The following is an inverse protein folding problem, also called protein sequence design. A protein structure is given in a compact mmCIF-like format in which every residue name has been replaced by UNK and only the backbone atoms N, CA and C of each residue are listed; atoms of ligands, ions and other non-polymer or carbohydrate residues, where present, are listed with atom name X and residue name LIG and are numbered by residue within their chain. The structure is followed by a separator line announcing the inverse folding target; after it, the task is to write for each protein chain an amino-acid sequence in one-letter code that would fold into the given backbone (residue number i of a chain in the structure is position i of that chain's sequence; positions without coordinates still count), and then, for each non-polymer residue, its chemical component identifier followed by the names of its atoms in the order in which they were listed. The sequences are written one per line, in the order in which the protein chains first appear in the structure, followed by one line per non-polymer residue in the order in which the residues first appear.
data_IF_291897645684
#
_entry.id   IF_291897645684
#
_cell.length_a   1.000
_cell.length_b   1.000
_cell.length_c   1.000
_cell.angle_alpha   90.00
_cell.angle_beta   90.00
_cell.angle_gamma   90.00
#
_symmetry.space_group_name_H-M   'P 1'
#
loop_
_entity.id
_entity.type
_entity.pdbx_description
1 polymer ?
#
# COMPACT_ATOMS: atom_id res chain seq x y z
N UNK A 1 -12.66 -9.47 9.95
CA UNK A 1 -12.56 -10.01 8.53
C UNK A 1 -11.49 -9.67 8.08
N UNK A 2 -10.48 -10.13 7.48
CA UNK A 2 -9.81 -10.48 6.18
C UNK A 2 -10.53 -10.58 4.80
N UNK A 3 -10.12 -9.33 3.55
CA UNK A 3 -10.44 -9.55 2.40
C UNK A 3 -9.55 -9.48 1.53
N UNK A 4 -9.32 -10.39 0.71
CA UNK A 4 -8.75 -10.10 -0.68
C UNK A 4 -9.20 -9.61 -1.13
N UNK A 5 -8.65 -8.05 -1.80
CA UNK A 5 -8.82 -7.21 -2.93
C UNK A 5 -7.87 -7.04 -3.91
N UNK A 6 -8.64 -6.71 -5.14
CA UNK A 6 -7.55 -7.07 -6.27
C UNK A 6 -7.73 -5.35 -6.85
N UNK A 7 -6.39 -4.75 -6.97
CA UNK A 7 -5.92 -3.73 -7.80
C UNK A 7 -6.61 -3.38 -8.96
N UNK A 8 -6.65 -2.45 -9.32
CA UNK A 8 -7.56 -2.17 -10.78
C UNK A 8 -6.10 -1.75 -11.68
N UNK A 9 -5.78 -2.56 -13.04
CA UNK A 9 -5.06 -2.00 -13.77
C UNK A 9 -3.78 -3.05 -13.62
N UNK A 10 -3.64 -3.66 -13.07
CA UNK A 10 -2.54 -4.77 -12.47
C UNK A 10 -3.18 -6.03 -12.26
N UNK A 11 -2.94 -7.53 -12.40
CA UNK A 11 -3.70 -9.15 -11.91
C UNK A 11 -3.09 -8.62 -10.39
N UNK A 12 -2.79 -7.64 -9.62
CA UNK A 12 -2.40 -7.43 -8.37
C UNK A 12 -3.62 -7.88 -6.63
N UNK A 13 -3.21 -8.47 -6.59
CA UNK A 13 -4.07 -9.12 -5.24
C UNK A 13 -3.03 -8.96 -4.29
N UNK A 14 -4.26 -8.08 -2.83
CA UNK A 14 -3.54 -8.37 -1.78
C UNK A 14 -4.80 -8.00 -0.64
N UNK A 15 -3.84 -9.29 0.74
CA UNK A 15 -5.32 -9.62 1.85
C UNK A 15 -4.72 -8.38 2.82
N UNK A 16 -6.06 -7.12 3.09
CA UNK A 16 -6.19 -6.31 3.76
C UNK A 16 -7.35 -6.79 4.83
N UNK A 17 -6.73 -6.26 6.10
CA UNK A 17 -7.09 -6.75 7.49
C UNK A 17 -8.51 -5.70 7.68
N UNK A 18 -9.85 -6.03 8.34
CA UNK A 18 -10.94 -5.16 8.34
C UNK A 18 -11.11 -4.32 7.66
N UNK A 19 -11.54 -3.31 7.35
CA UNK A 19 -12.23 -2.70 6.62
C UNK A 19 -11.49 -1.57 5.60
N UNK A 20 -11.37 -1.10 4.00
CA UNK A 20 -10.83 -0.86 3.40
C UNK A 20 -11.15 0.06 2.16
N UNK A 21 -10.99 1.11 1.83
CA UNK A 21 -11.70 1.58 0.53
C UNK A 21 -10.58 2.12 -0.51
N UNK A 22 -11.11 0.88 -1.34
CA UNK A 22 -9.97 1.23 -2.75
C UNK A 22 -10.40 2.39 -3.16
N UNK A 23 -9.47 3.14 -3.58
CA UNK A 23 -9.61 4.17 -4.67
C UNK A 23 -9.14 3.76 -6.11
N UNK A 24 -9.41 3.83 -6.97
CA UNK A 24 -9.28 3.55 -8.49
C UNK A 24 -8.29 4.73 -8.82
N UNK A 25 -7.22 4.76 -9.79
CA UNK A 25 -6.90 5.64 -10.19
C UNK A 25 -6.47 5.26 -11.64
N UNK A 26 -7.05 4.90 -12.67
CA UNK A 26 -7.58 4.67 -13.59
C UNK A 26 -7.52 6.31 -14.41
N UNK A 27 -8.26 7.22 -13.66
CA UNK A 27 -8.06 8.82 -13.89
C UNK A 27 -8.44 9.16 -12.01
N UNK A 28 -7.71 10.55 -12.53
CA UNK A 28 -8.26 11.16 -10.82
C UNK A 28 -9.31 11.77 -11.21
N UNK A 29 -10.29 11.93 -12.22
CA UNK A 29 -11.59 12.09 -11.99
C UNK A 29 -12.65 10.56 -11.60
N UNK A 30 -12.24 9.54 -11.89
CA UNK A 30 -12.51 8.41 -11.52
C UNK A 30 -12.06 8.06 -9.50
N UNK A 31 -11.08 8.29 -9.56
CA UNK A 31 -10.88 8.65 -8.12
C UNK A 31 -11.40 9.29 -7.17
N UNK A 32 -11.51 10.42 -7.78
CA UNK A 32 -12.44 11.80 -6.83
C UNK A 32 -13.82 11.08 -6.88
N UNK A 33 -14.28 10.64 -7.48
CA UNK A 33 -15.91 10.39 -7.64
C UNK A 33 -15.83 9.35 -6.21
N UNK A 34 -15.17 8.38 -6.55
CA UNK A 34 -15.01 7.41 -5.44
C UNK A 34 -14.71 7.48 -4.27
N UNK A 35 -13.63 9.17 -3.61
CA UNK A 35 -13.05 9.60 -2.32
C UNK A 35 -14.77 10.66 -2.25
N UNK A 36 -15.43 10.89 -2.86
CA UNK A 36 -16.68 12.01 -2.40
C UNK A 36 -17.93 10.77 -2.41
N UNK A 37 -17.83 9.76 -2.65
CA UNK A 37 -18.94 9.20 -2.44
C UNK A 37 -18.31 8.17 -0.89
N UNK A 38 -16.76 8.08 -0.67
CA UNK A 38 -16.75 7.28 0.42
C UNK A 38 -16.92 8.46 1.97
N UNK A 39 -16.46 10.02 1.83
CA UNK A 39 -17.01 11.13 2.29
C UNK A 39 -18.34 11.08 2.40
N UNK A 40 -19.12 11.30 1.41
CA UNK A 40 -20.45 10.74 1.96
C UNK A 40 -20.84 9.80 3.34
N UNK A 41 -20.30 8.23 3.12
CA UNK A 41 -20.86 7.56 3.18
C UNK A 41 -20.54 7.36 5.34
N UNK A 42 -19.04 7.93 5.30
CA UNK A 42 -18.26 7.92 6.30
C UNK A 42 -19.51 9.18 7.13
N UNK A 43 -19.22 10.25 6.72
CA UNK A 43 -19.79 11.63 7.30
C UNK A 43 -21.40 11.89 6.97
N UNK A 44 -21.95 11.13 6.59
CA UNK A 44 -23.24 11.41 6.08
C UNK A 44 -23.57 12.99 5.76
N UNK A 45 -24.88 13.49 5.78
CA UNK A 45 -25.26 14.65 5.36
C UNK A 45 -25.43 15.53 6.49
N UNK A 46 -24.93 16.10 7.20
CA UNK A 46 -24.79 16.77 8.42
C UNK A 46 -24.48 18.20 8.04
N UNK A 47 -25.44 18.88 7.83
CA UNK A 47 -24.72 20.28 7.82
C UNK A 47 -23.29 20.77 8.56
N UNK A 48 -23.68 20.74 9.68
CA UNK A 48 -22.24 21.04 10.93
C UNK A 48 -21.00 20.52 10.42
N UNK A 49 -20.81 19.45 9.52
CA UNK A 49 -19.94 19.04 9.09
C UNK A 49 -19.02 19.04 7.55
N UNK A 50 -20.38 20.31 7.08
CA UNK A 50 -19.69 20.80 5.77
C UNK A 50 -18.61 21.35 5.74
N UNK A 51 -17.89 21.82 6.33
CA UNK A 51 -16.13 22.51 6.43
C UNK A 51 -15.74 21.03 6.37
N UNK A 52 -15.66 20.34 7.11
CA UNK A 52 -14.56 19.19 7.39
C UNK A 52 -14.60 18.10 6.28
N UNK A 53 -15.97 18.36 5.60
CA UNK A 53 -16.27 16.81 4.35
C UNK A 53 -15.34 17.84 2.98
N UNK A 54 -15.45 18.77 2.69
CA UNK A 54 -14.77 19.65 1.97
C UNK A 54 -13.65 19.63 1.99
N UNK A 55 -13.00 20.10 3.33
CA UNK A 55 -11.47 19.78 3.29
C UNK A 55 -10.98 18.92 3.45
N UNK A 56 -11.56 17.64 3.66
CA UNK A 56 -11.07 16.10 3.61
C UNK A 56 -11.43 15.78 2.17
N UNK A 57 -12.24 16.10 1.46
CA UNK A 57 -12.60 15.66 -0.19
C UNK A 57 -11.23 16.53 -0.74
N UNK A 58 -11.15 17.95 -0.30
CA UNK A 58 -9.64 18.75 -1.33
C UNK A 58 -8.67 17.74 -0.96
N UNK A 59 -7.92 17.85 0.37
CA UNK A 59 -6.96 16.83 0.41
C UNK A 59 -6.41 15.65 -0.42
N UNK A 60 -8.05 14.44 -0.03
CA UNK A 60 -7.55 13.26 -0.40
C UNK A 60 -7.42 13.67 -2.15
N UNK A 61 -8.42 14.27 -2.82
CA UNK A 61 -8.42 14.60 -4.14
C UNK A 61 -6.84 14.94 -4.82
N UNK A 62 -6.44 15.82 -3.92
CA UNK A 62 -4.78 16.15 -4.30
C UNK A 62 -3.84 15.01 -4.41
N UNK A 63 -4.02 13.92 -2.85
CA UNK A 63 -3.49 12.74 -3.09
C UNK A 63 -3.90 11.88 -4.49
N UNK A 64 -4.69 11.69 -4.89
CA UNK A 64 -5.17 10.69 -5.72
C UNK A 64 -4.93 11.67 -6.77
N UNK A 65 -4.85 12.94 -6.89
CA UNK A 65 -3.86 13.63 -8.49
C UNK A 65 -2.28 13.26 -8.70
N UNK A 66 -1.70 13.16 -7.53
CA UNK A 66 -0.48 13.43 -7.27
C UNK A 66 0.23 11.47 -7.52
N UNK A 67 -1.14 10.33 -6.80
CA UNK A 67 -0.73 9.32 -7.39
C UNK A 67 -0.96 8.95 -8.71
N UNK A 68 -1.91 9.67 -9.73
CA UNK A 68 -2.21 9.57 -10.57
C UNK A 68 -1.08 9.93 -11.74
N UNK A 69 -0.61 11.23 -11.11
CA UNK A 69 0.65 11.32 -12.02
C UNK A 69 1.95 11.05 -11.50
N UNK A 70 2.12 10.44 -10.53
CA UNK A 70 2.99 9.12 -10.46
C UNK A 70 3.11 7.95 -10.95
N UNK A 71 1.63 7.76 -11.92
CA UNK A 71 1.55 6.23 -12.47
C UNK A 71 1.51 4.83 -11.24
N UNK A 72 0.58 5.81 -10.04
CA UNK A 72 0.11 4.79 -9.23
C UNK A 72 -0.54 3.70 -9.56
N UNK A 73 -0.82 2.21 -9.55
CA UNK A 73 -1.90 1.32 -9.91
C UNK A 73 -3.03 0.65 -8.43
N UNK A 74 -2.88 1.80 -7.82
CA UNK A 74 -3.22 1.17 -6.66
C UNK A 74 -3.19 2.18 -4.98
N UNK A 75 -4.45 2.64 -4.69
CA UNK A 75 -4.62 3.33 -3.43
C UNK A 75 -5.67 2.68 -2.88
N UNK A 76 -5.15 2.20 -1.17
CA UNK A 76 -6.35 1.79 -0.45
C UNK A 76 -6.31 2.62 0.97
N UNK A 77 -7.32 3.01 1.37
CA UNK A 77 -7.42 4.03 2.29
C UNK A 77 -8.49 2.94 3.61
N UNK A 78 -7.24 3.00 4.63
CA UNK A 78 -7.66 2.35 5.81
C UNK A 78 -9.45 3.06 6.27
N UNK A 79 -10.18 2.34 7.20
CA UNK A 79 -11.41 2.61 7.56
C UNK A 79 -11.10 2.52 9.45
N UNK A 80 -11.09 0.77 9.48
CA UNK A 80 -11.43 0.60 10.26
C UNK A 80 -10.59 -0.82 10.19
N UNK A 81 -9.89 -1.22 11.64
CA UNK A 81 -8.97 -2.59 11.39
C UNK A 81 -9.64 -3.55 12.32
N UNK A 82 -11.38 -3.09 13.45
CA UNK A 82 -12.38 -3.93 13.61
C UNK A 82 -13.22 -3.07 13.86
N UNK A 83 -14.51 -3.07 14.10
CA UNK A 83 -15.58 -2.82 14.06
C UNK A 83 -15.57 -1.80 15.09
N UNK A 84 -15.73 -0.57 14.34
CA UNK A 84 -15.21 0.60 15.37
C UNK A 84 -14.61 1.08 16.13
N UNK A 85 -13.50 0.36 15.66
CA UNK A 85 -11.65 0.61 15.66
C UNK A 85 -11.04 1.57 14.15
N UNK A 86 -11.17 3.02 14.43
CA UNK A 86 -10.33 3.39 13.54
C UNK A 86 -9.29 2.83 13.35
N UNK A 87 -8.77 2.73 12.40
CA UNK A 87 -6.90 2.52 11.88
C UNK A 87 -6.79 3.24 10.68
N UNK A 88 -6.17 4.25 10.74
CA UNK A 88 -5.51 5.18 10.14
C UNK A 88 -4.34 5.30 9.11
N UNK A 89 -4.54 4.31 8.57
CA UNK A 89 -3.66 3.98 7.35
C UNK A 89 -3.72 3.92 5.89
N UNK A 90 -2.64 4.61 5.16
CA UNK A 90 -2.89 4.26 3.30
C UNK A 90 -1.82 3.55 2.92
N UNK A 91 -2.57 2.71 1.75
CA UNK A 91 -1.52 1.83 0.75
C UNK A 91 -1.07 3.03 -0.27
N UNK A 92 -0.26 3.12 -1.12
CA UNK A 92 0.36 3.39 -2.46
C UNK A 92 1.05 2.30 -3.27
N UNK A 93 0.42 2.17 -4.00
CA UNK A 93 1.13 0.98 -5.39
C UNK A 93 1.87 1.33 -6.30
N UNK A 94 3.04 1.77 -6.94
CA UNK A 94 3.55 2.55 -7.73
C UNK A 94 4.45 1.09 -8.63
N UNK A 95 4.44 0.55 -9.67
CA UNK A 95 5.09 0.37 -10.66
C UNK A 95 6.35 1.12 -10.62
N UNK A 96 7.47 0.06 -10.70
CA UNK A 96 9.15 0.64 -10.88
C UNK A 96 9.82 0.13 -12.01
N UNK A 97 10.50 0.89 -12.85
CA UNK A 97 11.56 -0.10 -13.33
C UNK A 97 12.64 -0.18 -12.17
N UNK A 98 13.48 -1.58 -12.18
CA UNK A 98 14.75 -1.77 -12.06
C UNK A 98 15.89 -0.26 -12.26
N UNK A 99 16.13 0.30 -10.74
CA UNK A 99 17.07 1.31 -11.10
C UNK A 99 18.51 0.71 -11.70
N UNK A 100 19.29 1.47 -11.75
CA UNK A 100 20.76 1.43 -12.81
C UNK A 100 21.70 0.84 -11.60
N UNK A 101 21.10 1.19 -10.08
CA UNK A 101 22.00 0.84 -8.66
C UNK A 101 21.93 -0.32 -8.50
N UNK A 102 20.86 -0.97 -9.01
CA UNK A 102 20.17 -2.51 -8.71
C UNK A 102 21.63 -3.90 -8.73
N UNK A 103 22.48 -2.94 -9.95
CA UNK A 103 23.87 -3.82 -10.48
C UNK A 103 23.53 -4.87 -11.40
N UNK A 104 24.17 -6.06 -11.28
CA UNK A 104 24.15 -7.04 -12.15
C UNK A 104 22.59 -7.78 -12.35
N UNK A 105 22.13 -7.85 -13.31
CA UNK A 105 20.99 -8.39 -13.49
C UNK A 105 20.60 -10.02 -13.46
N UNK A 106 21.77 -10.52 -13.65
CA UNK A 106 21.89 -11.98 -13.09
C UNK A 106 22.27 -12.32 -11.86
N UNK A 107 22.38 -10.92 -10.72
CA UNK A 107 22.26 -11.68 -9.59
C UNK A 107 20.87 -11.87 -8.83
N UNK A 108 20.92 -12.63 -7.56
CA UNK A 108 19.77 -12.75 -7.09
C UNK A 108 19.23 -11.22 -6.71
N UNK A 109 17.57 -11.58 -6.88
CA UNK A 109 16.56 -10.58 -6.58
C UNK A 109 17.09 -9.58 -5.45
N UNK A 110 16.87 -10.05 -4.16
CA UNK A 110 17.16 -9.70 -2.83
C UNK A 110 18.44 -8.96 -2.70
N UNK A 111 19.26 -9.39 -3.09
CA UNK A 111 20.91 -8.85 -3.50
C UNK A 111 20.77 -7.36 -4.42
N UNK A 112 20.17 -7.30 -5.68
CA UNK A 112 19.64 -6.36 -6.28
C UNK A 112 18.57 -4.94 -5.75
N UNK A 113 17.92 -5.76 -4.97
CA UNK A 113 17.11 -5.00 -4.33
C UNK A 113 17.61 -3.94 -3.19
N UNK A 114 18.73 -4.95 -2.12
CA UNK A 114 19.41 -4.37 -0.80
C UNK A 114 20.24 -3.04 -1.74
N UNK A 115 21.22 -3.72 -2.73
CA UNK A 115 21.81 -2.35 -3.40
C UNK A 115 21.45 -1.50 -3.83
N UNK A 116 19.85 -1.50 -4.45
CA UNK A 116 19.24 -0.56 -5.24
C UNK A 116 18.52 0.50 -4.09
N UNK A 117 18.09 0.13 -2.82
CA UNK A 117 17.58 0.85 -1.82
C UNK A 117 18.58 0.97 -0.66
N UNK A 118 19.30 0.96 -0.08
CA UNK A 118 20.78 1.61 0.75
C UNK A 118 19.41 1.69 2.30
N UNK A 119 20.45 1.12 3.38
CA UNK A 119 19.21 0.91 4.22
C UNK A 119 18.05 0.79 4.45
N UNK A 120 18.12 -0.11 3.42
CA UNK A 120 16.38 -1.58 3.61
C UNK A 120 17.23 -2.56 4.08
N UNK A 121 16.00 -3.04 4.98
CA UNK A 121 16.25 -4.63 5.29
C UNK A 121 15.14 -5.21 4.59
N UNK A 122 15.16 -6.49 4.67
CA UNK A 122 14.93 -7.76 4.00
C UNK A 122 13.86 -8.64 5.07
N UNK A 123 12.99 -8.35 4.32
CA UNK A 123 11.46 -9.00 5.17
C UNK A 123 11.71 -10.26 5.07
N UNK A 124 11.45 -11.08 5.88
CA UNK A 124 11.77 -12.43 5.96
C UNK A 124 11.20 -13.52 4.31
N UNK A 125 12.08 -13.71 4.30
CA UNK A 125 12.61 -14.71 3.59
C UNK A 125 11.09 -16.10 2.81
N UNK A 126 9.94 -15.79 3.67
CA UNK A 126 8.62 -16.73 3.53
C UNK A 126 7.66 -16.48 2.65
N UNK A 127 7.99 -14.67 1.58
CA UNK A 127 7.32 -14.48 0.60
C UNK A 127 7.97 -15.20 -0.20
N UNK A 128 7.32 -15.69 -1.47
CA UNK A 128 7.72 -16.33 -2.81
C UNK A 128 8.49 -15.33 -3.46
N UNK A 129 8.30 -13.96 -3.27
CA UNK A 129 9.47 -13.20 -3.35
C UNK A 129 10.18 -12.48 -2.64
N UNK A 130 11.47 -11.92 -2.85
CA UNK A 130 12.18 -11.21 -1.43
C UNK A 130 11.18 -9.69 -1.47
N UNK A 131 11.43 -9.57 -0.26
CA UNK A 131 10.96 -8.08 -0.03
C UNK A 131 11.63 -7.55 0.69
N UNK A 132 11.94 -5.98 0.48
CA UNK A 132 13.16 -5.23 1.12
C UNK A 132 12.02 -3.99 1.79
N UNK A 133 12.70 -3.78 3.21
CA UNK A 133 11.63 -2.96 3.64
C UNK A 133 12.75 -1.31 4.43
N UNK A 134 11.97 -0.49 4.20
CA UNK A 134 12.57 1.08 4.47
C UNK A 134 11.84 2.06 5.52
N UNK A 135 11.39 2.39 6.95
CA UNK A 135 10.73 2.73 7.35
C UNK A 135 11.86 4.16 7.96
N UNK A 136 10.65 4.85 8.44
CA UNK A 136 11.04 6.43 9.28
C UNK A 136 9.96 6.62 10.07
N UNK A 137 10.50 7.25 10.98
CA UNK A 137 9.24 7.95 12.05
C UNK A 137 9.36 9.59 11.63
N UNK A 138 8.20 10.58 11.34
CA UNK A 138 8.03 11.60 10.85
C UNK A 138 7.37 12.06 12.06
N UNK A 139 7.92 13.01 12.49
CA UNK A 139 7.56 14.25 13.71
C UNK A 139 6.20 14.93 12.68
N UNK A 140 4.69 14.87 12.77
CA UNK A 140 3.69 15.81 12.42
C UNK A 140 3.20 16.75 13.50
N UNK A 141 2.72 18.06 13.68
CA UNK A 141 2.17 18.56 14.04
C UNK A 141 -0.06 18.69 13.68
N UNK A 142 -0.33 18.20 14.31
CA UNK A 142 -1.68 18.35 14.24
C UNK A 142 -2.82 19.06 15.14
N UNK A 143 -2.79 20.27 14.16
CA UNK A 143 -3.16 21.59 15.31
C UNK A 143 -2.22 21.57 17.04
N UNK A 144 -2.60 21.53 17.46
CA UNK A 144 -1.63 21.28 18.63
C UNK A 144 -1.13 20.63 19.51
N UNK A 145 -1.52 19.21 18.96
CA UNK A 145 -0.67 18.35 19.51
C UNK A 145 0.34 17.49 18.15
N UNK A 146 1.05 17.21 18.66
CA UNK A 146 2.74 16.41 18.14
C UNK A 146 2.44 15.27 18.08
N UNK A 147 2.11 14.08 17.03
CA UNK A 147 2.10 13.22 16.53
C UNK A 147 3.64 12.58 15.97
N UNK A 148 3.35 10.64 15.95
CA UNK A 148 4.44 10.63 14.97
C UNK A 148 3.95 9.23 13.73
N UNK A 149 4.26 10.39 12.49
CA UNK A 149 3.70 9.44 11.71
C UNK A 149 4.57 8.29 11.13
N UNK A 150 4.65 6.86 10.93
CA UNK A 150 5.34 6.08 10.56
C UNK A 150 5.13 5.90 8.75
N UNK A 151 6.04 5.93 8.36
CA UNK A 151 5.75 6.08 7.01
C UNK A 151 7.72 4.58 6.28
N UNK A 152 6.46 3.85 5.79
CA UNK A 152 7.48 2.53 5.43
C UNK A 152 7.28 2.73 3.88
N UNK A 153 8.12 2.30 3.58
CA UNK A 153 8.48 1.52 1.90
C UNK A 153 8.81 0.20 1.44
N UNK A 154 8.37 -0.10 0.87
CA UNK A 154 8.57 -2.05 0.60
C UNK A 154 8.73 -1.72 -1.31
N UNK A 155 9.54 -2.54 -1.06
CA UNK A 155 10.23 -3.07 -2.69
C UNK A 155 9.93 -4.35 -2.72
N UNK A 156 9.69 -4.89 -3.82
CA UNK A 156 9.81 -6.49 -4.20
C UNK A 156 9.50 -6.52 -5.88
N UNK A 157 9.59 -7.37 -6.30
CA UNK A 157 10.39 -7.95 -7.35
C UNK A 157 8.34 -7.54 -8.57
N UNK A 158 8.27 -7.41 -9.80
CA UNK A 158 7.17 -7.66 -10.61
C UNK A 158 7.07 -9.40 -10.53
N UNK A 159 5.47 -10.00 -10.88
CA UNK A 159 5.24 -10.91 -11.50
C UNK A 159 6.09 -11.99 -12.29
N UNK A 160 6.69 -11.60 -13.54
CA UNK A 160 7.99 -11.73 -14.31
C UNK A 160 9.72 -11.37 -13.36
N UNK A 161 9.33 -10.54 -12.82
CA UNK A 161 10.92 -10.29 -12.26
C UNK A 161 11.33 -9.25 -12.92
N UNK A 162 11.01 -8.83 -14.01
CA UNK A 162 11.21 -7.51 -15.25
C UNK A 162 11.04 -6.15 -14.67
N UNK A 163 10.69 -6.06 -13.48
CA UNK A 163 10.29 -4.50 -13.06
C UNK A 163 10.14 -4.89 -11.50
N UNK A 164 9.97 -3.87 -10.77
CA UNK A 164 10.00 -3.54 -9.38
C UNK A 164 8.14 -3.11 -8.83
N UNK A 165 7.99 -3.50 -7.89
CA UNK A 165 6.65 -2.69 -7.20
C UNK A 165 7.22 -2.04 -5.88
N UNK A 166 7.07 -0.98 -5.94
CA UNK A 166 7.32 0.04 -4.32
C UNK A 166 5.44 0.17 -3.92
N UNK A 167 5.45 -0.59 -2.61
CA UNK A 167 4.66 -0.13 -1.77
C UNK A 167 4.63 0.99 -0.65
N UNK A 168 3.69 2.16 -0.88
CA UNK A 168 4.31 3.32 0.63
C UNK A 168 2.83 2.82 1.45
N UNK A 169 3.78 3.06 2.54
CA UNK A 169 2.41 3.11 3.36
C UNK A 169 2.85 4.46 4.35
N UNK A 170 1.74 4.72 5.13
CA UNK A 170 1.57 6.08 5.42
C UNK A 170 0.39 5.74 6.81
N UNK A 171 1.06 5.24 8.39
CA UNK A 171 0.30 5.25 9.52
C UNK A 171 0.88 6.43 10.04
N UNK A 172 -0.39 7.79 10.32
CA UNK A 172 -0.58 8.26 11.52
C UNK A 172 -0.76 7.89 12.68
N UNK A 173 -0.05 8.27 13.71
CA UNK A 173 -0.24 8.09 15.04
C UNK A 173 0.13 6.51 15.80
N UNK A 174 0.98 6.29 14.80
CA UNK A 174 2.09 5.19 15.42
C UNK A 174 2.74 5.37 16.68
N UNK A 175 2.17 5.05 17.81
CA UNK A 175 2.67 5.21 19.01
C UNK A 175 3.57 3.56 19.26
N UNK A 176 3.40 2.71 18.60
CA UNK A 176 4.19 1.49 18.77
C UNK A 176 4.50 0.93 17.45
N UNK A 177 5.52 1.50 16.98
CA UNK A 177 5.89 1.16 15.55
C UNK A 177 6.26 -0.38 15.15
N UNK A 178 7.14 -1.07 16.27
CA UNK A 178 7.14 -2.73 16.31
C UNK A 178 6.07 -3.44 15.36
N UNK A 179 4.90 -3.18 16.33
CA UNK A 179 3.26 -4.07 15.68
C UNK A 179 3.17 -3.41 14.43
N UNK A 180 3.01 -1.87 14.43
CA UNK A 180 2.82 -1.35 12.81
C UNK A 180 3.66 -2.26 11.22
N UNK A 181 4.81 -2.56 12.27
CA UNK A 181 5.79 -3.07 10.84
C UNK A 181 5.36 -3.97 10.84
N UNK A 182 5.17 -4.75 12.00
CA UNK A 182 4.55 -6.49 12.14
C UNK A 182 3.71 -6.89 11.10
N UNK A 183 2.30 -5.86 11.44
CA UNK A 183 0.54 -6.02 10.61
C UNK A 183 1.27 -5.81 9.19
N UNK A 184 1.82 -4.41 8.80
CA UNK A 184 2.54 -4.21 7.44
C UNK A 184 3.25 -5.10 6.53
N UNK A 185 4.17 -5.55 7.27
CA UNK A 185 5.55 -6.83 6.57
C UNK A 185 4.28 -8.39 6.04
N UNK A 186 3.10 -8.24 6.88
CA UNK A 186 2.35 -9.36 6.59
C UNK A 186 1.59 -8.77 5.68
N UNK A 187 0.93 -7.96 5.66
CA UNK A 187 -0.23 -7.57 4.69
C UNK A 187 0.48 -7.32 3.76
N UNK A 188 1.92 -6.95 3.51
CA UNK A 188 2.73 -6.71 2.06
C UNK A 188 3.40 -8.14 1.63
N UNK A 189 3.74 -8.91 2.41
CA UNK A 189 3.50 -10.50 2.02
C UNK A 189 2.48 -11.15 1.73
N UNK A 190 1.25 -10.88 2.04
CA UNK A 190 0.66 -11.61 1.33
C UNK A 190 0.31 -10.85 -0.23
N UNK A 191 0.94 -9.48 -0.71
CA UNK A 191 0.85 -8.80 -2.16
C UNK A 191 0.87 -10.27 -3.19
N UNK A 192 0.42 -10.47 -4.49
CA UNK A 192 0.50 -11.67 -5.44
C UNK A 192 0.03 -11.43 -6.39
N UNK A 193 0.31 -11.74 -7.70
CA UNK A 193 -0.34 -11.30 -8.85
C UNK A 193 -1.16 -13.06 -9.37
N UNK A 194 -2.24 -12.48 -10.31
CA UNK A 194 -3.53 -13.56 -9.70
C UNK A 194 -2.85 -14.29 -10.85
N UNK A 195 -1.90 -13.96 -11.83
CA UNK A 195 -1.36 -15.00 -12.81
C UNK A 195 -0.02 -15.96 -12.22
N UNK A 196 -0.02 -15.48 -10.90
CA UNK A 196 0.74 -16.50 -10.06
C UNK A 196 0.38 -18.14 -9.85
N UNK A 197 0.61 -18.93 -10.65
CA UNK A 197 0.38 -19.88 -10.47
C UNK A 197 1.48 -20.95 -9.19
N UNK A 198 1.05 -21.01 -8.21
CA UNK A 198 2.33 -21.96 -7.24
C UNK A 198 2.79 -22.92 -7.88
N UNK A 199 3.91 -22.96 -8.55
CA UNK A 199 4.98 -23.71 -9.27
C UNK A 199 4.61 -25.22 -7.81
N UNK A 200 3.95 -25.75 -8.50
CA UNK A 200 3.46 -27.29 -7.41
C UNK A 200 2.30 -27.47 -7.36
N UNK A 201 1.05 -27.07 -8.36
CA UNK A 201 -0.29 -27.61 -8.31
C UNK A 201 -0.64 -28.17 -9.38
N UNK A 202 0.22 -28.95 -10.45
CA UNK A 202 0.28 -29.55 -11.75
C UNK A 202 0.18 -31.31 -11.53
N UNK A 203 1.32 -31.52 -10.16
CA UNK A 203 0.99 -32.79 -9.71
C UNK A 203 0.18 -33.19 -8.89
N UNK A 204 -0.63 -32.88 -8.24
CA UNK A 204 -1.83 -33.13 -7.26
C UNK A 204 -3.09 -33.77 -8.57
N UNK A 205 -3.16 -33.64 -9.58
CA UNK A 205 -4.32 -34.13 -10.48
C UNK A 205 -3.73 -35.17 -11.21
N UNK A 206 -3.07 -35.60 -11.45
CA UNK A 206 -2.85 -37.21 -12.02
C UNK A 206 -2.01 -38.52 -10.70
N UNK A 207 -2.64 -38.26 -9.84
CA UNK A 207 -3.03 -39.76 -8.83
C UNK A 207 -4.01 -40.10 -8.68
#
# INVERSE_FOLDING_TARGET
MTRQVTLTGEDLSIVLPGSWAVIPLTTAEAGERRVSALIKKQLGRNDRLAGLRRELRESINMSVREAVDLGAVGLAISLEILPGIPFPASLLILPLDWPTTAGDPDAPQAQRLLAAYPGSVLVEERAVRPIVRRHELVSTSYDTESSQDLRINYWLPAGDGSSIVRVYVKAPMAHTPPLWLELFDTIIGSLGWLNDVPVGAEEAVRG
#
